data_IF_903218893873
#
_entry.id   IF_903218893873
#
_cell.length_a   1.000
_cell.length_b   1.000
_cell.length_c   1.000
_cell.angle_alpha   90.00
_cell.angle_beta   90.00
_cell.angle_gamma   90.00
#
_symmetry.space_group_name_H-M   'P 1'
#
loop_
_entity.id
_entity.type
_entity.pdbx_description
1 polymer ?
#
# COMPACT_ATOMS: atom_id res chain seq x y z
N UNK A 1 -21.26 -29.56 -21.08
CA UNK A 1 -19.87 -29.59 -21.04
C UNK A 1 -19.48 -30.87 -20.21
N UNK A 2 -19.09 -31.67 -20.87
CA UNK A 2 -17.81 -33.14 -19.99
C UNK A 2 -16.30 -32.35 -19.52
N UNK A 3 -16.01 -32.63 -18.16
CA UNK A 3 -15.09 -32.40 -17.49
C UNK A 3 -13.95 -31.57 -17.96
N UNK A 4 -13.60 -32.61 -19.45
CA UNK A 4 -12.30 -32.24 -19.93
C UNK A 4 -12.72 -30.94 -20.96
N UNK A 5 -13.64 -30.42 -21.48
CA UNK A 5 -13.74 -29.15 -21.93
C UNK A 5 -14.34 -28.05 -21.27
N UNK A 6 -15.19 -28.22 -20.03
CA UNK A 6 -14.67 -27.59 -19.12
C UNK A 6 -13.42 -26.92 -18.65
N UNK A 7 -12.05 -27.83 -18.43
CA UNK A 7 -11.26 -28.00 -18.03
C UNK A 7 -10.34 -27.02 -19.07
N UNK A 8 -10.22 -27.05 -20.53
CA UNK A 8 -9.79 -26.10 -21.66
C UNK A 8 -10.36 -25.22 -21.60
N UNK A 9 -11.43 -24.44 -21.32
CA UNK A 9 -12.35 -23.18 -21.01
C UNK A 9 -11.94 -22.79 -20.15
N UNK A 10 -11.61 -23.38 -18.88
CA UNK A 10 -11.23 -22.62 -17.59
C UNK A 10 -9.33 -21.88 -17.90
N UNK A 11 -8.96 -22.85 -18.73
CA UNK A 11 -7.48 -23.22 -19.03
C UNK A 11 -7.04 -21.90 -20.26
N UNK A 12 -8.67 -21.95 -20.90
CA UNK A 12 -7.68 -20.73 -21.66
C UNK A 12 -8.45 -19.09 -21.12
N UNK A 13 -9.51 -19.30 -20.41
CA UNK A 13 -9.83 -18.07 -19.50
C UNK A 13 -8.27 -17.56 -18.32
N UNK A 14 -7.70 -18.46 -17.97
CA UNK A 14 -6.73 -18.54 -16.69
C UNK A 14 -5.32 -18.02 -17.94
N UNK A 15 -4.90 -18.45 -18.63
CA UNK A 15 -4.32 -17.92 -19.50
C UNK A 15 -4.42 -16.64 -20.17
N UNK A 16 -5.24 -16.38 -20.42
CA UNK A 16 -5.46 -15.08 -20.94
C UNK A 16 -5.47 -14.01 -20.47
N UNK A 17 -6.10 -14.24 -18.99
CA UNK A 17 -6.18 -13.03 -17.51
C UNK A 17 -4.61 -13.01 -17.20
N UNK A 18 -4.35 -14.32 -17.16
CA UNK A 18 -2.54 -14.29 -16.64
C UNK A 18 -1.37 -13.36 -17.93
N UNK A 19 -1.80 -13.62 -18.82
CA UNK A 19 -0.74 -12.82 -19.96
C UNK A 19 -1.44 -11.51 -20.28
N UNK A 20 -2.41 -10.90 -20.57
CA UNK A 20 -3.22 -9.73 -20.25
C UNK A 20 -2.39 -8.76 -19.14
N UNK A 21 -2.78 -9.47 -18.16
CA UNK A 21 -2.23 -8.39 -16.72
C UNK A 21 -0.67 -8.88 -16.20
N UNK A 22 0.14 -9.67 -16.97
CA UNK A 22 1.78 -10.39 -17.01
C UNK A 22 2.40 -8.55 -16.94
N UNK A 23 2.44 -7.78 -17.91
CA UNK A 23 2.79 -6.56 -17.94
C UNK A 23 2.98 -5.45 -17.09
N UNK A 24 1.61 -6.05 -15.94
CA UNK A 24 1.10 -4.62 -14.83
C UNK A 24 1.57 -5.72 -13.45
N UNK A 25 1.55 -6.83 -13.12
CA UNK A 25 1.38 -7.35 -12.48
C UNK A 25 2.98 -7.45 -11.93
N UNK A 26 4.20 -7.63 -12.90
CA UNK A 26 5.30 -7.84 -12.51
C UNK A 26 5.49 -6.43 -11.75
N UNK A 27 5.46 -5.10 -12.07
CA UNK A 27 5.87 -3.66 -11.57
C UNK A 27 5.12 -3.84 -10.16
N UNK A 28 3.78 -3.97 -9.91
CA UNK A 28 2.91 -4.02 -9.08
C UNK A 28 3.26 -4.57 -7.98
N UNK A 29 3.35 -5.92 -8.15
CA UNK A 29 3.62 -6.80 -7.07
C UNK A 29 5.31 -6.72 -6.53
N UNK A 30 6.29 -6.41 -7.35
CA UNK A 30 7.52 -5.97 -6.55
C UNK A 30 7.43 -4.45 -6.48
N UNK A 31 6.84 -4.21 -6.70
CA UNK A 31 6.47 -2.55 -5.66
C UNK A 31 5.72 -2.88 -3.99
N UNK A 32 4.53 -3.55 -4.51
CA UNK A 32 4.02 -4.17 -3.32
C UNK A 32 5.19 -4.32 -1.94
N UNK A 33 5.77 -5.41 -2.34
CA UNK A 33 7.22 -6.59 -1.99
C UNK A 33 7.80 -5.33 -1.20
N UNK A 34 8.22 -4.31 -2.09
CA UNK A 34 9.12 -3.26 -1.60
C UNK A 34 8.62 -2.56 0.03
N UNK A 35 7.20 -2.01 -0.49
CA UNK A 35 6.60 -1.44 0.61
C UNK A 35 6.21 -2.10 1.61
N UNK A 36 6.47 -3.26 1.86
CA UNK A 36 5.67 -4.38 3.22
C UNK A 36 7.25 -3.67 3.71
N UNK A 37 8.55 -3.09 3.77
CA UNK A 37 9.30 -2.75 4.70
C UNK A 37 9.33 -1.04 4.34
N UNK A 38 8.33 -0.30 4.10
CA UNK A 38 8.56 1.59 3.77
C UNK A 38 9.65 1.86 4.94
N UNK A 39 9.60 1.54 5.88
CA UNK A 39 10.11 2.53 6.89
C UNK A 39 11.81 1.80 6.68
N UNK A 40 12.04 0.75 6.29
CA UNK A 40 13.17 0.52 6.37
C UNK A 40 13.98 1.03 5.45
N UNK A 41 13.37 0.61 4.03
CA UNK A 41 13.41 0.88 2.80
C UNK A 41 13.61 2.46 2.73
N UNK A 42 13.03 3.64 3.49
CA UNK A 42 13.00 5.10 3.51
C UNK A 42 14.28 5.33 4.41
N UNK A 43 14.62 4.86 5.43
CA UNK A 43 16.12 4.28 6.45
C UNK A 43 17.14 3.98 5.27
N UNK A 44 17.07 2.79 4.67
CA UNK A 44 18.27 2.52 3.78
C UNK A 44 18.30 3.65 2.49
N UNK A 45 17.56 4.35 1.89
CA UNK A 45 17.53 5.10 0.95
C UNK A 45 17.72 6.86 1.53
N UNK A 46 17.78 6.95 2.41
CA UNK A 46 17.57 8.55 3.23
C UNK A 46 18.42 8.29 4.79
N UNK A 47 19.42 7.92 4.95
CA UNK A 47 19.94 7.81 6.00
C UNK A 47 20.45 8.86 7.01
N UNK A 48 20.59 10.03 6.12
CA UNK A 48 20.16 11.43 6.76
C UNK A 48 19.14 11.58 7.60
N UNK A 49 18.38 11.46 7.52
CA UNK A 49 16.67 11.66 7.89
C UNK A 49 16.68 11.03 9.27
N UNK A 50 17.89 9.72 9.97
CA UNK A 50 17.72 9.19 11.04
C UNK A 50 19.03 9.38 11.38
N UNK A 51 19.74 10.51 11.30
CA UNK A 51 20.86 10.48 11.66
C UNK A 51 20.92 11.68 12.81
N UNK A 52 19.87 10.92 14.11
CA UNK A 52 19.60 11.53 15.74
C UNK A 52 20.71 11.76 16.33
N UNK A 53 20.91 12.69 17.18
CA UNK A 53 22.01 12.67 18.35
C UNK A 53 21.45 12.10 19.56
N UNK A 54 19.64 11.97 19.92
CA UNK A 54 19.51 11.43 21.28
C UNK A 54 18.28 11.80 20.97
N UNK A 55 17.23 10.80 22.01
CA UNK A 55 15.51 11.23 22.05
C UNK A 55 15.21 11.80 23.27
N UNK A 56 15.87 13.15 23.49
CA UNK A 56 15.55 13.73 24.52
C UNK A 56 14.39 14.68 23.99
N UNK A 57 13.35 14.87 24.15
CA UNK A 57 12.46 15.69 23.34
C UNK A 57 12.65 17.76 24.05
N UNK A 58 12.94 18.27 22.93
CA UNK A 58 12.41 19.45 23.26
C UNK A 58 11.01 19.94 23.08
N UNK A 59 10.66 21.43 23.76
CA UNK A 59 9.54 21.70 23.69
C UNK A 59 8.96 22.00 22.03
N UNK A 60 7.70 21.45 22.23
CA UNK A 60 7.53 21.54 20.24
C UNK A 60 7.66 22.73 19.89
N UNK A 61 7.36 24.36 20.72
CA UNK A 61 7.88 25.19 20.25
C UNK A 61 8.85 25.37 19.32
N UNK A 62 10.27 24.99 20.09
CA UNK A 62 11.53 24.66 19.41
C UNK A 62 11.56 24.34 18.10
N UNK A 63 10.99 23.01 17.52
CA UNK A 63 11.25 22.38 16.39
C UNK A 63 10.41 23.11 15.42
N UNK A 64 8.96 23.78 16.07
CA UNK A 64 8.74 24.67 14.78
C UNK A 64 9.38 25.84 14.39
N UNK A 65 9.85 26.37 15.59
CA UNK A 65 10.68 27.28 15.30
C UNK A 65 11.98 27.19 14.34
N UNK A 66 12.31 26.41 14.75
CA UNK A 66 13.85 25.51 13.51
C UNK A 66 13.13 25.13 12.38
N UNK A 67 11.85 24.49 11.78
CA UNK A 67 10.88 24.16 10.48
C UNK A 67 11.02 25.23 9.67
N UNK A 68 10.15 26.78 10.96
CA UNK A 68 10.00 27.75 10.11
C UNK A 68 10.66 28.94 8.64
N UNK A 69 12.31 28.97 9.21
CA UNK A 69 12.89 29.50 8.09
C UNK A 69 12.98 28.16 7.26
N UNK A 70 12.60 27.15 6.71
CA UNK A 70 12.99 25.68 5.79
C UNK A 70 12.03 26.08 5.00
N UNK A 71 10.55 26.70 5.07
CA UNK A 71 9.03 26.49 4.45
C UNK A 71 9.20 27.32 3.58
N UNK A 72 8.68 27.01 2.64
CA UNK A 72 8.51 27.98 1.42
C UNK A 72 7.51 29.20 1.66
N UNK A 73 7.11 30.26 0.80
CA UNK A 73 6.79 31.37 0.63
C UNK A 73 5.18 30.86 0.78
N UNK A 74 4.55 31.22 1.48
CA UNK A 74 3.14 30.83 1.75
C UNK A 74 2.72 29.57 2.33
N UNK A 75 3.57 28.45 2.90
CA UNK A 75 3.78 27.32 3.63
C UNK A 75 2.73 27.83 4.81
N UNK A 76 2.35 27.04 5.72
CA UNK A 76 1.35 26.83 6.66
C UNK A 76 1.61 25.39 7.34
N UNK A 77 2.20 25.56 8.40
CA UNK A 77 2.65 24.27 9.60
C UNK A 77 0.86 23.64 9.74
N UNK A 78 0.92 22.11 9.08
CA UNK A 78 -0.52 21.37 9.06
C UNK A 78 -0.40 20.53 10.64
N UNK A 79 1.11 20.32 10.90
CA UNK A 79 0.99 18.33 11.51
C UNK A 79 3.04 18.89 12.24
N UNK A 80 2.37 18.39 13.48
CA UNK A 80 4.23 18.06 14.15
C UNK A 80 3.75 16.58 14.56
N UNK A 81 4.88 15.65 14.34
CA UNK A 81 4.91 14.69 14.63
C UNK A 81 5.91 13.85 15.70
N UNK A 82 5.92 13.91 16.78
CA UNK A 82 6.89 13.30 17.76
C UNK A 82 6.94 11.92 17.23
N UNK A 83 8.15 11.61 18.04
CA UNK A 83 9.13 10.27 17.38
C UNK A 83 8.00 8.98 18.58
N UNK A 84 7.53 7.70 17.97
CA UNK A 84 7.34 6.87 19.05
C UNK A 84 8.45 5.87 19.69
N UNK A 85 9.36 5.91 18.64
CA UNK A 85 10.82 5.13 18.91
C UNK A 85 12.05 5.53 18.84
N UNK A 86 13.06 4.96 19.27
CA UNK A 86 14.44 5.72 20.21
C UNK A 86 15.13 5.94 18.29
N UNK A 87 15.89 6.60 18.12
CA UNK A 87 16.75 6.48 16.90
C UNK A 87 15.69 7.33 15.80
N UNK A 88 14.18 7.50 16.12
CA UNK A 88 13.88 8.61 15.25
C UNK A 88 13.64 10.01 15.17
N UNK A 89 13.50 10.55 14.29
CA UNK A 89 13.60 11.96 14.05
C UNK A 89 12.37 12.25 14.45
N UNK A 90 12.02 14.16 14.55
CA UNK A 90 10.78 14.54 14.89
C UNK A 90 10.26 15.35 13.79
N UNK A 91 9.39 14.99 12.94
CA UNK A 91 8.70 15.99 11.49
C UNK A 91 7.95 16.66 11.85
N UNK A 92 8.22 17.85 11.52
CA UNK A 92 7.13 18.70 10.89
C UNK A 92 6.71 18.79 9.70
N UNK A 93 5.68 18.42 9.50
CA UNK A 93 4.74 18.91 8.29
C UNK A 93 3.93 20.31 7.72
N UNK A 94 4.62 20.89 6.47
CA UNK A 94 3.54 22.04 5.88
C UNK A 94 3.42 21.48 4.68
N UNK A 95 2.37 22.53 4.43
CA UNK A 95 1.70 22.68 3.41
C UNK A 95 0.83 24.34 2.51
N UNK A 96 0.88 24.73 1.42
CA UNK A 96 0.54 25.61 1.08
C UNK A 96 -1.00 25.50 1.13
N UNK A 97 -1.16 26.73 1.66
CA UNK A 97 -3.27 27.01 1.99
C UNK A 97 -3.84 27.30 0.25
N UNK A 98 -4.28 26.26 -0.06
CA UNK A 98 -4.50 26.62 -1.59
C UNK A 98 -5.04 25.44 -1.90
N UNK A 99 -5.94 25.61 -3.29
CA UNK A 99 -6.24 24.47 -3.73
C UNK A 99 -4.72 23.29 -4.62
N UNK A 100 -5.22 22.62 -4.20
CA UNK A 100 -4.18 21.46 -4.42
C UNK A 100 -4.54 21.00 -5.91
N UNK A 101 -3.87 20.88 -7.01
CA UNK A 101 -4.32 19.87 -7.85
C UNK A 101 -3.98 18.39 -7.66
N UNK A 102 -4.79 17.90 -8.98
CA UNK A 102 -5.62 16.27 -8.36
C UNK A 102 -4.52 15.71 -7.88
N UNK A 103 -4.82 15.65 -6.28
CA UNK A 103 -3.93 14.49 -5.48
C UNK A 103 -3.90 14.77 -4.09
N UNK A 104 -2.76 13.85 -3.20
CA UNK A 104 -2.92 14.57 -1.82
C UNK A 104 -2.41 16.30 -1.75
N UNK A 105 -2.36 16.93 -1.15
CA UNK A 105 -1.81 18.12 -1.04
C UNK A 105 -0.09 17.74 -0.92
N UNK A 106 0.65 18.54 -1.84
CA UNK A 106 2.09 18.45 -1.38
C UNK A 106 2.28 19.23 0.33
N UNK A 107 3.56 18.73 0.56
CA UNK A 107 4.06 18.84 1.87
C UNK A 107 5.32 19.02 2.09
N UNK A 108 5.55 20.31 2.47
CA UNK A 108 6.86 20.12 3.08
C UNK A 108 7.64 19.27 4.24
N UNK A 109 8.07 18.51 4.06
CA UNK A 109 8.74 17.58 5.04
C UNK A 109 9.46 17.79 6.04
N UNK A 110 9.65 18.51 7.18
CA UNK A 110 10.87 18.60 7.86
C UNK A 110 11.16 17.86 8.67
N UNK A 111 12.41 16.98 8.83
CA UNK A 111 13.01 16.11 9.92
C UNK A 111 14.29 17.01 10.21
N UNK A 112 13.92 16.49 11.97
CA UNK A 112 14.27 17.63 12.99
C UNK A 112 15.13 16.28 13.93
N UNK A 113 16.00 16.55 14.21
CA UNK A 113 17.12 16.26 15.46
C UNK A 113 16.07 16.15 16.84
N UNK A 114 15.78 15.20 17.21
CA UNK A 114 15.03 15.23 18.98
C UNK A 114 15.73 16.27 19.97
N UNK A 115 17.09 15.99 20.13
CA UNK A 115 17.75 16.53 21.01
C UNK A 115 18.21 17.84 21.26
N UNK A 116 18.25 18.72 19.74
CA UNK A 116 18.53 19.58 19.46
C UNK A 116 17.96 20.49 18.71
N UNK A 117 16.99 19.80 18.13
CA UNK A 117 16.06 20.59 16.95
C UNK A 117 16.74 20.84 15.57
N UNK A 118 18.19 20.31 15.30
CA UNK A 118 18.98 20.87 14.71
C UNK A 118 17.97 19.93 13.01
N UNK A 119 17.88 21.10 12.07
CA UNK A 119 17.21 19.81 10.76
C UNK A 119 17.86 19.18 9.86
N UNK A 120 17.44 17.39 10.08
CA UNK A 120 18.16 16.68 9.70
C UNK A 120 17.87 16.56 7.74
N UNK A 121 16.89 17.09 7.55
CA UNK A 121 16.74 16.82 6.11
C UNK A 121 15.31 17.63 5.45
N UNK A 122 14.94 18.12 4.67
CA UNK A 122 13.80 19.21 4.12
C UNK A 122 13.58 18.21 2.97
N UNK A 123 12.25 17.38 2.71
CA UNK A 123 11.97 16.94 1.90
C UNK A 123 10.09 16.65 1.64
N UNK A 124 9.87 17.06 -0.11
CA UNK A 124 8.56 17.01 -0.41
C UNK A 124 7.63 15.80 -0.55
N UNK A 125 6.67 15.57 0.47
CA UNK A 125 6.26 14.47 0.72
C UNK A 125 6.01 13.56 -0.50
N UNK A 126 5.69 14.09 -2.03
CA UNK A 126 5.22 13.22 -3.27
C UNK A 126 6.77 12.99 -3.94
N UNK A 127 7.96 13.34 -3.25
CA UNK A 127 9.18 12.55 -4.12
C UNK A 127 9.64 11.50 -3.41
N UNK A 128 10.83 10.64 -3.92
CA UNK A 128 11.67 9.67 -3.11
C UNK A 128 11.51 8.17 -3.63
N UNK A 129 11.98 7.60 -3.44
CA UNK A 129 11.84 5.59 -3.40
C UNK A 129 10.31 5.45 -3.36
N UNK A 130 10.31 5.39 -1.64
CA UNK A 130 9.35 4.50 -1.21
C UNK A 130 7.88 5.44 -1.94
N UNK A 131 7.56 7.15 -1.65
CA UNK A 131 6.99 7.14 -2.55
C UNK A 131 6.29 6.83 -3.86
N UNK A 132 7.56 6.85 -4.69
CA UNK A 132 7.31 6.46 -6.28
C UNK A 132 6.65 5.14 -6.18
N UNK A 133 7.40 3.79 -5.42
CA UNK A 133 6.81 3.06 -5.34
C UNK A 133 5.57 2.94 -4.44
N UNK A 134 4.85 3.01 -4.15
CA UNK A 134 3.45 3.79 -3.51
C UNK A 134 2.55 4.35 -4.91
N UNK A 135 2.71 4.97 -5.44
CA UNK A 135 1.90 5.97 -6.34
C UNK A 135 2.17 4.70 -7.96
N UNK A 136 3.50 3.52 -7.92
CA UNK A 136 2.89 2.82 -8.98
C UNK A 136 2.12 1.84 -8.46
N UNK A 137 2.27 1.02 -7.18
CA UNK A 137 1.00 0.15 -6.85
C UNK A 137 0.29 0.32 -6.84
N UNK A 138 -0.30 2.07 -6.31
CA UNK A 138 -1.68 1.87 -5.96
C UNK A 138 -2.04 2.67 -7.48
N UNK A 139 -1.13 3.32 -7.91
CA UNK A 139 -1.99 3.74 -9.32
C UNK A 139 -1.40 3.32 -10.75
N UNK A 140 -0.19 2.41 -10.84
CA UNK A 140 0.23 2.77 -12.10
C UNK A 140 1.06 4.08 -12.43
N UNK A 141 1.55 4.92 -11.83
CA UNK A 141 1.81 6.20 -11.95
C UNK A 141 1.00 7.00 -12.58
N UNK A 142 -0.07 6.18 -12.98
CA UNK A 142 -1.48 7.14 -13.74
C UNK A 142 -2.11 8.05 -12.94
N UNK A 143 -2.21 9.13 -12.86
CA UNK A 143 -3.07 10.06 -12.48
C UNK A 143 -4.86 9.89 -13.09
N UNK A 144 -5.48 10.41 -12.02
CA UNK A 144 -7.13 9.50 -11.91
C UNK A 144 -7.45 8.47 -12.49
N UNK A 145 -7.48 7.55 -13.33
CA UNK A 145 -8.02 6.70 -13.44
C UNK A 145 -7.12 5.44 -12.93
N UNK A 146 -5.91 5.31 -12.57
CA UNK A 146 -5.06 4.98 -12.25
C UNK A 146 -5.07 3.65 -11.26
N UNK A 147 -5.97 4.25 -9.95
CA UNK A 147 -6.58 3.64 -9.26
C UNK A 147 -7.43 2.64 -9.44
N UNK A 148 -8.46 3.07 -10.66
CA UNK A 148 -9.66 2.23 -10.89
C UNK A 148 -8.87 0.77 -11.58
N UNK A 149 -8.10 1.22 -12.33
CA UNK A 149 -7.12 0.47 -13.32
C UNK A 149 -6.56 -0.73 -12.14
N UNK A 150 -5.78 0.00 -11.46
CA UNK A 150 -5.16 -1.39 -10.01
C UNK A 150 -6.56 -1.98 -9.48
N UNK A 151 -7.73 -1.71 -9.27
CA UNK A 151 -8.85 -2.29 -8.98
C UNK A 151 -8.90 -3.21 -9.10
N UNK A 152 -9.33 -3.04 -10.33
CA UNK A 152 -9.68 -4.12 -11.85
C UNK A 152 -8.80 -5.15 -11.97
N UNK A 153 -7.62 -4.81 -11.66
CA UNK A 153 -6.62 -6.03 -12.06
C UNK A 153 -6.43 -6.45 -10.55
N UNK A 154 -6.96 -6.06 -9.49
CA UNK A 154 -6.84 -7.05 -7.97
C UNK A 154 -8.04 -7.69 -8.22
N UNK A 155 -9.07 -7.56 -8.89
CA UNK A 155 -10.26 -8.39 -9.55
C UNK A 155 -9.78 -9.77 -10.37
N UNK A 156 -9.37 -8.88 -11.54
CA UNK A 156 -9.21 -9.87 -12.41
C UNK A 156 -8.12 -11.14 -12.21
N UNK A 157 -7.06 -10.74 -11.08
CA UNK A 157 -5.96 -11.35 -10.16
C UNK A 157 -6.86 -12.55 -9.10
N UNK A 158 -7.32 -12.25 -8.68
CA UNK A 158 -8.50 -12.51 -7.50
C UNK A 158 -9.02 -13.74 -8.44
N UNK A 159 -9.43 -13.44 -9.62
CA UNK A 159 -10.56 -14.56 -10.14
C UNK A 159 -9.39 -15.85 -10.96
N UNK A 160 -8.52 -14.90 -11.08
CA UNK A 160 -7.00 -15.88 -12.01
C UNK A 160 -6.88 -16.92 -10.56
N UNK A 161 -6.96 -16.53 -9.32
CA UNK A 161 -6.50 -17.56 -8.31
C UNK A 161 -7.47 -18.29 -8.20
N UNK A 162 -8.70 -17.87 -8.28
CA UNK A 162 -9.69 -19.45 -8.18
C UNK A 162 -9.53 -20.49 -10.02
N UNK A 163 -9.37 -19.59 -10.75
CA UNK A 163 -9.56 -20.35 -12.01
C UNK A 163 -7.89 -21.48 -11.64
N UNK A 164 -6.96 -20.55 -11.28
CA UNK A 164 -5.49 -21.43 -10.93
C UNK A 164 -6.02 -22.85 -10.25
N UNK A 165 -6.22 -22.45 -8.81
CA UNK A 165 -6.40 -23.39 -8.01
C UNK A 165 -7.38 -24.71 -8.55
N UNK A 166 -8.66 -24.31 -9.66
CA UNK A 166 -9.21 -25.14 -10.04
C UNK A 166 -8.56 -25.93 -11.32
N UNK A 167 -7.76 -24.89 -11.73
CA UNK A 167 -6.90 -25.93 -13.08
C UNK A 167 -5.95 -27.09 -12.37
N UNK A 168 -5.51 -26.69 -11.16
CA UNK A 168 -4.48 -27.35 -10.51
C UNK A 168 -5.02 -28.78 -9.73
N UNK A 169 -6.12 -28.34 -9.79
CA UNK A 169 -7.01 -29.90 -8.97
C UNK A 169 -7.09 -30.93 -9.64
N UNK A 170 -6.36 -32.26 -9.37
CA UNK A 170 -6.18 -33.12 -9.94
C UNK A 170 -7.52 -33.35 -10.71
N UNK A 171 -7.59 -34.07 -11.82
CA UNK A 171 -9.03 -34.76 -12.82
C UNK A 171 -9.37 -36.08 -12.40
N UNK A 172 -7.77 -36.98 -11.91
CA UNK A 172 -7.90 -38.09 -11.34
C UNK A 172 -7.13 -38.87 -10.08
N UNK A 173 -7.52 -38.93 -9.36
CA UNK A 173 -6.55 -39.63 -8.20
C UNK A 173 -6.32 -38.43 -7.31
N UNK A 174 -5.25 -38.84 -6.60
CA UNK A 174 -4.88 -38.06 -5.58
C UNK A 174 -4.63 -36.66 -5.49
N UNK A 175 -4.77 -36.26 -4.56
CA UNK A 175 -4.29 -34.10 -4.99
C UNK A 175 -2.36 -34.20 -4.27
N UNK A 176 -2.11 -34.97 -3.16
CA UNK A 176 -0.67 -34.89 -3.07
C UNK A 176 0.22 -35.06 -4.41
N UNK A 177 -0.13 -36.09 -5.29
CA UNK A 177 0.69 -35.93 -6.38
C UNK A 177 0.94 -34.69 -7.29
N UNK A 178 0.21 -33.79 -7.25
CA UNK A 178 0.58 -32.39 -7.62
C UNK A 178 1.38 -31.45 -7.01
N UNK A 179 1.73 -31.69 -5.77
CA UNK A 179 2.82 -31.50 -5.12
C UNK A 179 4.16 -31.51 -5.40
N UNK A 180 4.83 -32.68 -5.98
CA UNK A 180 5.54 -33.15 -6.26
C UNK A 180 6.30 -32.67 -7.64
N UNK A 181 7.74 -32.13 -7.36
CA UNK A 181 8.16 -31.89 -8.51
C UNK A 181 8.50 -32.71 -9.91
N UNK A 182 8.10 -32.55 -10.51
CA UNK A 182 8.26 -33.50 -12.05
C UNK A 182 9.40 -33.05 -12.26
N UNK A 183 10.50 -34.28 -12.56
CA UNK A 183 11.71 -34.31 -13.11
C UNK A 183 11.21 -34.08 -15.03
N UNK A 184 11.71 -32.99 -15.47
CA UNK A 184 11.53 -32.74 -17.09
C UNK A 184 12.06 -31.27 -17.30
N UNK A 185 12.63 -31.10 -18.30
CA UNK A 185 13.74 -29.86 -18.70
C UNK A 185 12.78 -28.03 -18.29
N UNK A 186 11.72 -28.85 -17.82
CA UNK A 186 10.85 -27.09 -18.07
C UNK A 186 10.60 -26.69 -16.87
N UNK A 187 11.57 -26.30 -15.81
CA UNK A 187 11.26 -25.89 -14.60
C UNK A 187 10.33 -24.88 -14.63
N UNK A 188 9.79 -23.68 -15.23
CA UNK A 188 8.72 -23.13 -15.34
C UNK A 188 7.62 -23.58 -14.95
N UNK A 189 7.16 -24.37 -15.71
CA UNK A 189 6.29 -24.91 -15.32
C UNK A 189 5.92 -25.68 -14.28
N UNK A 190 6.99 -26.31 -13.39
CA UNK A 190 7.09 -26.92 -11.86
C UNK A 190 7.16 -25.78 -11.23
N UNK A 191 7.50 -24.51 -11.40
CA UNK A 191 7.67 -23.15 -10.52
C UNK A 191 6.16 -22.67 -10.63
N UNK A 192 5.46 -22.07 -11.80
CA UNK A 192 4.02 -21.93 -12.05
C UNK A 192 3.04 -22.91 -11.42
N UNK A 193 3.11 -23.93 -11.42
CA UNK A 193 2.05 -25.00 -10.77
C UNK A 193 2.74 -24.96 -9.38
N UNK A 194 3.60 -25.25 -8.74
CA UNK A 194 3.81 -25.76 -7.09
C UNK A 194 3.61 -23.87 -6.52
N UNK A 195 4.32 -22.78 -6.84
CA UNK A 195 3.83 -21.25 -6.31
C UNK A 195 2.48 -21.29 -6.50
N UNK A 196 1.90 -21.45 -7.71
CA UNK A 196 0.59 -20.73 -7.74
C UNK A 196 -0.23 -21.40 -6.94
N UNK A 197 0.48 -22.62 -6.39
CA UNK A 197 -1.08 -23.34 -5.65
C UNK A 197 -0.52 -22.82 -4.08
N UNK A 198 0.37 -22.41 -3.65
CA UNK A 198 1.24 -22.32 -2.56
C UNK A 198 0.50 -20.89 -2.09
N UNK A 199 0.68 -20.15 -3.10
CA UNK A 199 0.49 -18.66 -3.07
C UNK A 199 -1.43 -18.40 -3.20
N UNK A 200 -2.20 -19.34 -4.03
CA UNK A 200 -3.70 -19.09 -4.13
C UNK A 200 -3.90 -18.11 -3.01
N UNK A 201 -3.72 -18.33 -1.79
CA UNK A 201 -4.56 -18.11 -0.55
C UNK A 201 -4.11 -17.25 -0.27
N UNK A 202 -2.90 -16.81 -0.29
CA UNK A 202 -2.49 -15.24 -0.08
C UNK A 202 -2.83 -14.66 -1.05
N UNK A 203 -2.57 -14.64 -2.13
CA UNK A 203 -2.69 -14.09 -3.47
C UNK A 203 -3.93 -13.66 -3.30
N UNK A 204 -4.97 -14.57 -3.18
CA UNK A 204 -6.35 -14.30 -3.84
C UNK A 204 -6.89 -13.40 -2.22
N UNK A 205 -6.22 -13.30 -1.50
CA UNK A 205 -7.00 -12.30 -0.21
C UNK A 205 -6.25 -11.29 -0.46
N UNK A 206 -4.49 -10.96 -0.72
CA UNK A 206 -4.38 -9.60 -1.05
C UNK A 206 -4.88 -8.94 -2.80
N UNK A 207 -5.16 -9.82 -3.14
CA UNK A 207 -5.86 -9.17 -4.50
C UNK A 207 -7.67 -8.73 -4.29
N UNK A 208 -7.98 -9.43 -3.69
CA UNK A 208 -9.45 -8.62 -2.80
C UNK A 208 -9.39 -7.47 -2.00
N UNK A 209 -7.98 -7.40 -1.20
CA UNK A 209 -8.62 -6.31 -0.50
C UNK A 209 -7.63 -5.13 -1.17
N UNK A 210 -6.86 -5.44 -2.04
CA UNK A 210 -6.29 -4.65 -3.19
C UNK A 210 -7.43 -3.59 -3.48
N UNK A 211 -8.36 -4.60 -3.95
CA UNK A 211 -9.42 -4.28 -4.87
C UNK A 211 -10.17 -3.38 -4.13
N UNK A 212 -10.19 -4.16 -2.87
CA UNK A 212 -11.22 -3.44 -1.65
C UNK A 212 -10.98 -1.63 -1.68
N UNK A 213 -9.07 -1.38 -1.41
CA UNK A 213 -8.31 -0.40 -0.89
C UNK A 213 -8.99 0.42 -2.49
N UNK A 214 -9.49 -0.07 -3.30
CA UNK A 214 -9.52 0.47 -4.63
C UNK A 214 -10.73 1.12 -5.38
N UNK A 215 -12.12 0.08 -4.19
CA UNK A 215 -13.09 0.09 -4.62
C UNK A 215 -14.05 1.23 -3.29
N UNK A 216 -13.60 1.90 -2.56
CA UNK A 216 -13.66 1.80 -1.26
C UNK A 216 -15.92 2.14 -0.81
N UNK A 217 -16.25 2.53 -1.54
CA UNK A 217 -17.80 2.97 -1.67
C UNK A 217 -18.23 1.92 -2.06
N UNK A 218 -18.18 1.07 -3.12
CA UNK A 218 -18.42 -0.13 -3.59
C UNK A 218 -18.91 -1.13 -2.16
N UNK A 219 -17.27 -1.55 -1.79
CA UNK A 219 -17.20 -2.44 -0.75
C UNK A 219 -17.72 -2.30 0.35
N UNK A 220 -17.70 -0.47 0.91
CA UNK A 220 -18.27 0.11 2.11
C UNK A 220 -19.81 -0.10 1.95
N UNK A 221 -20.89 -0.17 0.85
CA UNK A 221 -22.19 -0.75 0.68
C UNK A 221 -22.62 -1.74 1.23
N UNK A 222 -21.62 -3.23 0.86
CA UNK A 222 -21.91 -3.96 0.66
C UNK A 222 -22.27 -4.84 2.52
N UNK A 223 -21.20 -3.92 3.05
CA UNK A 223 -21.19 -4.87 3.96
C UNK A 223 -21.83 -3.61 5.61
N UNK A 224 -22.90 -3.01 4.88
CA UNK A 224 -23.62 -1.74 5.54
C UNK A 224 -23.10 -0.71 6.52
N UNK A 225 -21.31 -0.48 5.64
CA UNK A 225 -20.70 0.14 6.01
C UNK A 225 -21.36 1.75 6.01
N UNK A 226 -21.50 2.97 6.65
CA UNK A 226 -21.96 3.88 7.04
C UNK A 226 -21.05 4.83 5.68
N UNK A 227 -21.75 6.02 4.63
CA UNK A 227 -21.01 6.28 3.84
C UNK A 227 -19.73 7.07 4.34
N UNK A 228 -18.44 6.44 4.11
CA UNK A 228 -17.56 7.36 4.99
C UNK A 228 -17.61 8.82 5.03
N UNK A 229 -17.90 9.92 6.32
CA UNK A 229 -18.15 11.13 5.63
C UNK A 229 -17.31 11.84 4.83
N UNK A 230 -17.28 12.79 3.97
CA UNK A 230 -16.18 13.14 2.72
C UNK A 230 -14.99 13.14 2.76
N UNK A 231 -14.43 12.40 2.62
CA UNK A 231 -12.68 12.05 2.80
C UNK A 231 -12.35 13.52 3.15
N UNK A 232 -11.50 13.43 4.05
CA UNK A 232 -10.61 14.67 4.85
C UNK A 232 -10.95 16.16 4.17
N UNK A 233 -11.68 16.47 3.97
CA UNK A 233 -11.55 17.45 3.50
C UNK A 233 -10.41 18.06 2.72
N UNK A 234 -10.28 17.51 0.97
CA UNK A 234 -8.54 18.07 0.61
C UNK A 234 -8.69 19.51 0.58
N UNK A 235 -9.97 20.17 0.54
CA UNK A 235 -9.99 21.58 0.80
C UNK A 235 -9.24 22.17 2.47
N UNK A 236 -9.49 21.55 2.96
CA UNK A 236 -8.67 22.21 4.38
C UNK A 236 -7.73 22.72 4.48
N UNK A 237 -7.57 24.11 4.58
CA UNK A 237 -6.00 24.89 4.20
C UNK A 237 -5.61 25.11 6.10
N UNK A 238 -4.86 24.40 6.14
CA UNK A 238 -3.66 24.97 8.00
C UNK A 238 -3.82 26.21 8.24
N UNK A 239 -4.47 26.73 9.00
CA UNK A 239 -4.30 28.02 9.31
C UNK A 239 -2.87 28.61 9.14
N UNK A 240 -2.53 30.39 8.97
CA UNK A 240 -0.81 30.73 9.08
C UNK A 240 -0.54 31.02 10.25
N UNK A 241 -1.75 31.85 11.15
CA UNK A 241 -1.71 32.13 12.32
C UNK A 241 -2.81 31.75 12.83
N UNK A 242 -2.82 30.84 13.63
CA UNK A 242 -3.86 30.68 14.37
C UNK A 242 -3.70 31.20 15.62
N UNK A 243 -5.04 31.31 16.39
CA UNK A 243 -5.30 32.49 17.29
C UNK A 243 -4.19 32.03 18.91
N UNK A 244 -4.24 31.37 19.22
CA UNK A 244 -3.61 30.69 19.92
C UNK A 244 -2.09 30.14 19.94
N UNK A 245 -1.13 30.48 21.29
CA UNK A 245 0.41 30.18 20.93
C UNK A 245 0.36 28.89 20.58
N UNK A 246 0.82 27.93 20.48
CA UNK A 246 1.40 26.86 20.47
C UNK A 246 1.63 25.67 21.98
N UNK A 247 2.34 26.66 22.75
CA UNK A 247 2.65 26.76 24.04
C UNK A 247 1.35 26.33 25.38
N UNK A 248 0.59 27.33 24.74
CA UNK A 248 -0.86 27.09 25.77
C UNK A 248 -1.81 26.21 24.85
N UNK A 249 -1.44 25.91 24.31
CA UNK A 249 -2.20 24.53 22.96
C UNK A 249 -1.44 23.01 23.91
N UNK A 250 -0.36 23.18 23.83
CA UNK A 250 0.41 21.73 24.31
C UNK A 250 -0.18 21.95 26.13
N UNK A 251 -0.16 22.76 26.86
CA UNK A 251 -0.25 22.61 28.08
C UNK A 251 -1.76 22.45 28.48
N UNK A 252 -2.91 23.29 27.53
CA UNK A 252 -4.17 22.73 28.28
C UNK A 252 -4.51 21.45 27.28
N UNK A 253 -3.61 20.79 26.84
CA UNK A 253 -3.92 19.58 25.90
C UNK A 253 -3.37 18.49 27.05
N UNK A 254 -2.36 18.84 27.76
CA UNK A 254 -1.96 17.85 28.69
C UNK A 254 -2.30 17.44 29.89
N UNK A 255 -3.08 19.10 30.04
CA UNK A 255 -4.30 18.91 31.22
C UNK A 255 -4.81 17.46 31.65
N UNK A 256 -5.85 17.58 30.34
CA UNK A 256 -6.85 16.91 30.09
C UNK A 256 -6.21 15.28 29.37
N UNK A 257 -5.11 15.33 28.45
CA UNK A 257 -4.63 13.98 27.77
C UNK A 257 -4.06 13.37 28.73
N UNK A 258 -4.15 11.76 28.55
CA UNK A 258 -3.38 11.07 29.35
C UNK A 258 -2.30 10.40 28.45
N UNK A 259 -1.11 10.01 28.93
CA UNK A 259 -0.16 9.24 28.15
C UNK A 259 0.94 9.77 27.59
N UNK A 260 1.73 10.14 26.26
CA UNK A 260 2.68 10.48 25.83
C UNK A 260 2.01 11.51 24.84
N UNK A 261 2.03 12.48 24.54
CA UNK A 261 2.23 13.50 23.08
C UNK A 261 2.72 12.78 22.15
N UNK A 262 2.16 12.07 20.62
CA UNK A 262 2.85 11.52 19.76
C UNK A 262 2.20 13.01 18.63
N UNK A 263 1.66 13.35 18.37
CA UNK A 263 1.84 14.43 17.36
C UNK A 263 0.18 15.72 17.66
N UNK A 264 0.89 16.58 17.02
CA UNK A 264 0.04 18.22 17.02
C UNK A 264 -0.54 18.27 15.89
N UNK A 265 -1.80 18.79 15.48
CA UNK A 265 -2.38 19.03 14.20
C UNK A 265 -3.04 20.16 14.48
N UNK A 266 -2.51 21.15 13.40
CA UNK A 266 -2.86 22.70 13.53
C UNK A 266 -4.45 22.85 13.01
N UNK A 267 -4.95 23.51 13.49
CA UNK A 267 -6.53 24.00 12.77
C UNK A 267 -6.09 24.60 11.73
N UNK A 268 -7.89 24.14 10.74
CA UNK A 268 -7.69 25.01 9.40
C UNK A 268 -9.23 25.30 9.11
N UNK A 269 -9.00 26.23 8.14
CA UNK A 269 -9.84 26.95 7.60
C UNK A 269 -11.66 26.08 7.61
N UNK A 270 -11.36 25.09 8.10
CA UNK A 270 -12.76 24.47 7.86
C UNK A 270 -12.78 23.82 9.35
N UNK A 271 -11.74 23.77 10.45
CA UNK A 271 -11.84 23.46 11.64
C UNK A 271 -11.04 23.96 12.37
N UNK A 272 -11.49 24.58 13.09
CA UNK A 272 -10.89 25.87 13.98
C UNK A 272 -10.33 25.06 15.11
N UNK A 273 -10.06 23.94 15.49
CA UNK A 273 -9.73 22.92 16.57
C UNK A 273 -8.41 22.61 16.46
N UNK A 274 -7.30 22.56 17.46
CA UNK A 274 -6.09 21.73 17.04
C UNK A 274 -6.81 20.51 17.84
N UNK A 275 -5.91 20.07 16.99
CA UNK A 275 -6.05 17.76 17.75
C UNK A 275 -4.83 17.60 17.84
N UNK A 276 -4.55 17.24 19.39
CA UNK A 276 -3.10 16.64 20.34
C UNK A 276 -3.58 14.94 20.00
N UNK A 277 -2.54 13.96 19.78
CA UNK A 277 -3.05 12.89 19.94
C UNK A 277 -1.75 12.45 20.91
N UNK A 278 -2.06 11.94 21.95
CA UNK A 278 -1.79 11.03 22.97
C UNK A 278 -1.53 9.34 22.68
N UNK A 279 -0.67 8.35 23.14
CA UNK A 279 -0.52 7.04 23.37
C UNK A 279 -0.53 6.37 24.63
N UNK A 280 -2.02 5.88 24.51
CA UNK A 280 -2.24 5.12 25.33
C UNK A 280 -2.40 3.24 25.28
N UNK A 281 -1.44 2.61 25.25
CA UNK A 281 -1.29 1.44 24.99
C UNK A 281 -0.94 1.26 23.50
N UNK A 282 -1.66 0.61 22.64
CA UNK A 282 -1.00 0.37 21.38
C UNK A 282 -2.42 1.65 20.60
N UNK A 283 -3.24 2.04 21.35
CA UNK A 283 -4.24 3.35 20.83
C UNK A 283 -3.61 4.61 20.98
N UNK A 284 -4.38 5.02 20.31
CA UNK A 284 -3.83 6.88 20.52
C UNK A 284 -5.49 7.69 20.78
N UNK A 285 -5.58 8.44 22.47
CA UNK A 285 -6.48 9.37 22.49
C UNK A 285 -6.37 10.58 21.85
N UNK A 286 -7.41 11.54 21.32
CA UNK A 286 -7.25 12.50 20.78
C UNK A 286 -7.56 13.72 21.78
N UNK A 287 -7.09 14.51 21.72
CA UNK A 287 -7.92 15.98 22.69
C UNK A 287 -7.79 16.69 21.59
N UNK A 288 -8.76 17.82 21.57
CA UNK A 288 -9.19 19.06 20.86
C UNK A 288 -9.08 19.79 21.37
N UNK A 289 -8.66 20.79 20.97
CA UNK A 289 -8.16 22.32 21.71
C UNK A 289 -8.92 23.45 21.09
N UNK A 290 -10.14 24.18 21.37
CA UNK A 290 -10.32 25.10 20.50
C UNK A 290 -9.51 26.47 20.22
N UNK A 291 -9.49 26.96 19.07
CA UNK A 291 -8.08 27.79 18.62
C UNK A 291 -9.00 29.23 18.97
N UNK A 292 -10.16 29.16 19.12
CA UNK A 292 -10.49 30.80 19.48
C UNK A 292 -11.16 30.67 20.94
N UNK A 293 -11.45 29.48 21.62
CA UNK A 293 -11.95 29.32 23.02
C UNK A 293 -10.63 28.74 23.83
N UNK A 294 -9.73 28.24 23.34
CA UNK A 294 -8.66 27.78 24.49
C UNK A 294 -9.55 26.26 25.16
N UNK A 295 -10.25 25.83 25.07
CA UNK A 295 -11.01 24.93 25.63
C UNK A 295 -10.97 23.48 25.21
N UNK A 296 -9.95 22.98 26.20
CA UNK A 296 -9.81 21.26 25.95
C UNK A 296 -10.61 20.54 26.17
N UNK A 297 -10.60 19.60 25.91
CA UNK A 297 -11.70 18.62 25.47
C UNK A 297 -11.12 17.17 25.59
N UNK A 298 -11.21 15.66 25.71
CA UNK A 298 -10.42 14.62 25.29
C UNK A 298 -11.93 14.32 23.79
N UNK A 299 -11.38 14.46 22.97
CA UNK A 299 -12.70 13.97 22.01
C UNK A 299 -13.28 12.21 22.22
N UNK A 300 -14.52 12.40 21.87
CA UNK A 300 -15.39 11.65 22.61
C UNK A 300 -14.29 9.62 21.94
N UNK A 301 -14.37 9.28 23.15
CA UNK A 301 -13.85 7.56 22.43
C UNK A 301 -14.65 7.12 21.75
N UNK A 302 -14.66 7.03 20.08
CA UNK A 302 -15.00 6.39 19.00
C UNK A 302 -15.28 5.06 19.37
N UNK A 303 -16.55 4.70 20.13
CA UNK A 303 -17.00 3.27 19.89
C UNK A 303 -16.16 2.18 19.08
N UNK A 304 -16.35 1.18 19.36
CA UNK A 304 -15.48 0.02 18.63
C UNK A 304 -16.39 0.09 17.29
N UNK A 305 -15.38 1.22 16.26
CA UNK A 305 -15.60 0.90 14.56
C UNK A 305 -15.26 -0.33 14.21
N UNK A 306 -16.47 -1.16 13.53
CA UNK A 306 -15.88 -2.06 12.78
C UNK A 306 -15.50 -1.63 11.44
N UNK A 307 -14.63 -1.14 11.77
CA UNK A 307 -14.26 -0.62 10.55
C UNK A 307 -12.87 -1.70 9.27
N UNK A 308 -14.14 -2.54 8.91
CA UNK A 308 -13.32 -3.42 7.98
C UNK A 308 -12.39 -3.02 7.19
N UNK A 309 -12.62 -1.67 6.54
CA UNK A 309 -11.56 -1.02 5.51
C UNK A 309 -10.32 -0.76 6.12
N UNK A 310 -10.70 -0.49 8.04
CA UNK A 310 -9.04 -0.31 8.29
C UNK A 310 -7.90 -2.02 7.95
N UNK A 311 -9.32 -2.82 8.64
CA UNK A 311 -8.58 -4.41 8.97
C UNK A 311 -8.20 -4.62 7.50
N UNK A 312 -8.78 -4.71 6.34
CA UNK A 312 -8.50 -4.85 4.99
C UNK A 312 -7.31 -4.04 4.87
N UNK A 313 -6.99 -3.20 5.15
CA UNK A 313 -5.88 -2.36 5.13
C UNK A 313 -4.60 -3.04 5.45
N UNK A 314 -5.24 -3.17 6.61
CA UNK A 314 -3.68 -4.08 7.63
C UNK A 314 -3.61 -5.55 7.15
N UNK A 315 -4.31 -6.12 6.60
CA UNK A 315 -4.09 -7.55 5.71
C UNK A 315 -3.46 -7.34 4.71
N UNK A 316 -3.50 -6.17 3.96
CA UNK A 316 -2.62 -6.04 2.38
C UNK A 316 -1.17 -5.53 3.19
N UNK A 317 -1.48 -4.27 3.92
CA UNK A 317 0.04 -3.62 3.78
C UNK A 317 1.05 -4.05 4.64
N UNK A 318 0.28 -5.13 6.05
CA UNK A 318 0.98 -5.74 6.68
C UNK A 318 1.57 -4.31 7.87
N UNK A 319 1.00 -3.77 8.15
CA UNK A 319 1.11 -2.47 9.19
C UNK A 319 0.26 -3.11 10.63
N UNK A 320 0.72 -3.08 11.42
CA UNK A 320 0.88 -3.73 12.93
C UNK A 320 0.57 -5.09 13.25
N UNK A 321 1.20 -5.94 12.09
CA UNK A 321 0.94 -7.23 11.61
C UNK A 321 1.95 -7.72 12.20
N UNK A 322 2.39 -8.94 12.98
CA UNK A 322 3.71 -10.00 13.38
C UNK A 322 4.60 -10.11 12.15
N UNK A 323 5.64 -10.15 12.15
CA UNK A 323 6.99 -10.31 10.90
C UNK A 323 6.14 -12.05 9.95
N UNK A 324 6.05 -12.71 10.67
CA UNK A 324 5.16 -13.84 9.68
C UNK A 324 4.43 -13.37 8.56
N UNK A 325 3.43 -13.14 9.25
CA UNK A 325 2.51 -11.77 7.98
C UNK A 325 3.26 -11.18 6.63
N UNK A 326 4.26 -10.17 7.54
CA UNK A 326 5.00 -9.67 6.60
C UNK A 326 5.84 -10.57 5.71
N UNK A 327 6.34 -11.75 5.84
CA UNK A 327 6.88 -12.28 5.35
C UNK A 327 6.09 -13.08 4.65
N UNK A 328 5.12 -13.18 4.64
CA UNK A 328 3.65 -13.82 3.90
C UNK A 328 3.34 -12.80 2.49
N UNK A 329 3.16 -11.59 2.84
CA UNK A 329 2.72 -10.49 1.67
C UNK A 329 4.19 -10.29 0.95
N UNK A 330 5.03 -10.32 1.74
CA UNK A 330 6.40 -9.96 1.12
C UNK A 330 6.41 -10.87 -0.35
N UNK A 331 6.78 -12.34 0.14
CA UNK A 331 6.43 -13.81 -1.08
C UNK A 331 5.74 -13.81 -1.85
N UNK A 332 3.78 -13.18 -1.07
CA UNK A 332 2.55 -12.77 -2.19
C UNK A 332 2.89 -11.75 -2.85
N UNK A 333 3.83 -10.23 -2.91
CA UNK A 333 4.82 -9.49 -3.66
C UNK A 333 5.06 -9.81 -4.84
N UNK A 334 6.00 -11.02 -4.40
CA UNK A 334 7.82 -11.36 -5.55
C UNK A 334 6.71 -12.98 -6.50
N UNK A 335 6.51 -13.96 -5.48
CA UNK A 335 5.91 -14.61 -6.60
C UNK A 335 4.68 -14.31 -8.10
N UNK A 336 4.24 -13.08 -7.68
CA UNK A 336 2.87 -13.20 -8.69
C UNK A 336 4.07 -12.74 -10.15
N UNK A 337 5.11 -12.07 -9.64
CA UNK A 337 5.99 -11.61 -10.56
C UNK A 337 6.84 -12.99 -11.17
N UNK A 338 7.07 -13.89 -10.63
CA UNK A 338 7.62 -15.48 -10.93
C UNK A 338 6.36 -15.47 -12.16
N UNK A 339 5.37 -16.05 -11.16
CA UNK A 339 4.49 -16.40 -12.46
C UNK A 339 4.30 -15.68 -13.57
N UNK A 340 3.74 -14.54 -13.49
CA UNK A 340 3.89 -14.04 -14.72
C UNK A 340 4.63 -14.41 -15.94
N UNK A 341 6.27 -13.99 -15.16
CA UNK A 341 7.10 -14.28 -16.00
C UNK A 341 7.03 -16.04 -16.69
N UNK A 342 6.81 -17.12 -15.92
CA UNK A 342 6.71 -18.27 -16.12
C UNK A 342 5.48 -18.71 -17.08
N UNK A 343 4.55 -18.03 -16.74
CA UNK A 343 3.20 -17.92 -17.61
C UNK A 343 3.80 -17.35 -19.03
N UNK A 344 3.99 -16.24 -19.06
CA UNK A 344 4.67 -16.13 -20.68
C UNK A 344 5.73 -16.62 -21.10
N UNK A 345 6.75 -17.42 -20.23
CA UNK A 345 7.58 -18.23 -21.18
C UNK A 345 6.80 -19.73 -21.79
N UNK A 346 6.27 -20.35 -20.49
CA UNK A 346 5.16 -21.51 -21.02
C UNK A 346 4.21 -21.13 -21.98
N UNK A 347 3.80 -19.89 -22.62
CA UNK A 347 2.66 -19.50 -23.54
C UNK A 347 4.00 -19.27 -24.90
N UNK A 348 4.96 -18.75 -24.89
CA UNK A 348 6.18 -18.42 -25.64
C UNK A 348 6.18 -20.18 -26.37
N UNK A 349 6.62 -20.74 -25.41
CA UNK A 349 7.00 -22.47 -25.83
C UNK A 349 5.97 -22.82 -26.30
N UNK A 350 4.99 -22.92 -25.49
CA UNK A 350 3.52 -23.54 -26.56
C UNK A 350 3.02 -23.15 -27.81
N UNK A 351 3.60 -22.22 -27.79
CA UNK A 351 3.58 -21.60 -29.74
C UNK A 351 4.53 -22.19 -30.62
N UNK A 352 5.69 -22.06 -30.01
CA UNK A 352 6.86 -22.73 -30.92
C UNK A 352 6.53 -24.31 -31.02
N UNK A 353 5.93 -25.27 -30.20
CA UNK A 353 5.70 -26.27 -29.84
C UNK A 353 4.97 -26.54 -30.86
N UNK A 354 3.56 -25.77 -31.32
CA UNK A 354 2.65 -25.85 -32.19
C UNK A 354 2.98 -25.43 -33.80
N UNK A 355 4.32 -24.56 -33.90
CA UNK A 355 4.61 -24.16 -35.14
C UNK A 355 5.04 -25.37 -35.69
N UNK A 356 5.75 -26.04 -34.82
CA UNK A 356 6.82 -27.36 -35.23
C UNK A 356 6.05 -28.84 -35.34
N UNK A 357 5.21 -28.38 -34.30
CA UNK A 357 3.93 -29.90 -35.16
C UNK A 357 3.15 -29.45 -36.34
N UNK A 358 2.56 -28.69 -36.61
CA UNK A 358 2.47 -27.98 -37.80
C UNK A 358 3.33 -28.42 -39.02
N UNK A 359 4.75 -28.31 -38.93
CA UNK A 359 5.30 -28.01 -39.94
C UNK A 359 5.94 -29.39 -40.02
N UNK A 360 5.95 -30.57 -38.98
CA UNK A 360 5.87 -31.72 -38.80
C UNK A 360 4.92 -32.64 -39.69
N UNK A 361 3.49 -32.13 -39.28
CA UNK A 361 1.82 -32.19 -40.50
C UNK A 361 2.21 -32.15 -41.88
N UNK A 362 3.08 -30.90 -41.90
CA UNK A 362 2.83 -30.91 -43.19
C UNK A 362 4.07 -31.88 -44.11
N UNK A 363 5.15 -31.58 -43.77
CA UNK A 363 6.11 -32.38 -44.24
C UNK A 363 5.51 -33.73 -44.57
N UNK A 364 4.77 -34.53 -43.66
CA UNK A 364 4.49 -35.58 -43.21
C UNK A 364 3.64 -35.52 -44.82
N UNK A 365 2.47 -34.85 -45.07
CA UNK A 365 1.71 -34.76 -46.10
C UNK A 365 2.27 -34.66 -47.36
N UNK A 366 2.83 -33.79 -47.60
CA UNK A 366 4.21 -33.67 -48.75
C UNK A 366 4.76 -35.20 -48.97
N UNK A 367 5.26 -35.56 -48.13
CA UNK A 367 5.87 -36.77 -48.23
C UNK A 367 4.92 -38.04 -48.58
N UNK A 368 3.77 -37.93 -47.88
CA UNK A 368 2.99 -39.09 -48.69
C UNK A 368 2.09 -38.93 -50.13
N UNK A 369 2.10 -37.50 -50.02
CA UNK A 369 1.63 -37.12 -51.38
C UNK A 369 2.62 -37.50 -52.94
N UNK A 370 3.64 -37.05 -52.33
CA UNK A 370 4.75 -37.51 -53.67
C UNK A 370 5.21 -38.92 -53.32
N UNK A 371 4.71 -39.88 -52.30
CA UNK A 371 4.83 -41.38 -52.72
C UNK A 371 3.83 -42.25 -53.44
N UNK A 372 2.73 -41.46 -53.79
CA UNK A 372 1.64 -41.73 -54.54
C UNK A 372 1.50 -41.33 -56.44
#
# INVERSE_FOLDING_TARGET
MNKLAMRRMWFQVHKWIGLLLAVAIIPLSLSGAALVWHDALDQAVNPQRYAVSGDNLLAPEVYVAAARPRLTAGEAIAQLTLPAEHGMPVVVAAARPGKTQAGPPARTMVYLDPATARVLDVADSRNGLVRTLHVLHGSLLLPGVGRTIVGWIGVAMAFSCFTGLWLWWPTVGRWARGLRWRRHNNTDTNLHYLTGFWIALPLFILSLTGAWISFPAFFGGLVGEAPRRPPVDRSAKPLAAPALALGTVVERAVSVGKGELRSITWPTNKRADWTLAFAQGERTANVTVGDDSGIAAAAPQRGPQNNVARWMRRIHDGTDMGALWQVIIFLGGVIPALLGVTGVIMWWRARGWKAELKRRQQVARETAFAAK
#
